data_IF_747476287055
#
_entry.id   IF_747476287055
#
_cell.length_a   1.000
_cell.length_b   1.000
_cell.length_c   1.000
_cell.angle_alpha   90.00
_cell.angle_beta   90.00
_cell.angle_gamma   90.00
#
_symmetry.space_group_name_H-M   'P 1'
#
loop_
_entity.id
_entity.type
_entity.pdbx_description
1 polymer ?
#
# COMPACT_ATOMS: atom_id res chain seq x y z
N UNK A 1 -23.40 -14.11 15.54
CA UNK A 1 -23.94 -13.57 15.11
C UNK A 1 -22.73 -12.37 14.56
N UNK A 2 -23.06 -11.76 13.34
CA UNK A 2 -22.33 -10.92 13.23
C UNK A 2 -22.81 -9.25 13.63
N UNK A 3 -24.08 -9.13 14.12
CA UNK A 3 -24.10 -7.75 14.89
C UNK A 3 -25.54 -6.85 14.05
N UNK A 4 -25.52 -7.53 12.42
CA UNK A 4 -26.19 -6.38 11.40
C UNK A 4 -27.08 -6.15 12.42
N UNK A 5 -27.43 -5.47 12.71
CA UNK A 5 -29.46 -4.91 11.97
C UNK A 5 -29.67 -4.79 10.92
N UNK A 6 -31.33 -4.93 10.51
CA UNK A 6 -31.55 -4.74 8.71
C UNK A 6 -31.44 -3.14 7.92
N UNK A 7 -30.74 -2.02 8.87
CA UNK A 7 -30.77 -0.74 8.22
C UNK A 7 -28.93 -1.19 7.65
N UNK A 8 -28.23 -2.24 8.49
CA UNK A 8 -26.57 -2.23 8.11
C UNK A 8 -26.85 -3.05 6.95
N UNK A 9 -27.60 -3.86 7.21
CA UNK A 9 -28.02 -5.13 5.87
C UNK A 9 -28.15 -4.60 4.44
N UNK A 10 -28.69 -3.56 3.99
CA UNK A 10 -29.22 -2.46 3.18
C UNK A 10 -28.05 -1.83 2.84
N UNK A 11 -27.44 -0.98 3.67
CA UNK A 11 -26.65 -0.21 3.40
C UNK A 11 -25.49 -0.84 3.07
N UNK A 12 -24.34 -2.02 3.18
CA UNK A 12 -24.19 -2.93 2.81
C UNK A 12 -24.25 -3.70 1.51
N UNK A 13 -25.22 -3.96 1.26
CA UNK A 13 -25.80 -3.96 0.10
C UNK A 13 -25.59 -3.04 -0.59
N UNK A 14 -26.03 -1.93 -0.11
CA UNK A 14 -26.54 -0.94 -1.40
C UNK A 14 -24.55 -0.52 -2.43
N UNK A 15 -24.05 -0.27 -1.01
CA UNK A 15 -22.38 -0.21 -0.84
C UNK A 15 -21.76 -0.93 -2.06
N UNK A 16 -22.12 -2.43 -1.78
CA UNK A 16 -21.75 -4.11 -2.44
C UNK A 16 -21.69 -3.69 -4.12
N UNK A 17 -22.93 -3.11 -3.66
CA UNK A 17 -23.77 -3.27 -5.68
C UNK A 17 -23.42 -1.47 -6.05
N UNK A 18 -23.42 -0.92 -5.67
CA UNK A 18 -23.05 0.74 -6.02
C UNK A 18 -21.90 0.56 -6.80
N UNK A 19 -21.26 1.26 -8.53
CA UNK A 19 -21.08 1.46 -9.09
C UNK A 19 -19.59 2.05 -8.74
N UNK A 20 -18.21 1.84 -8.77
CA UNK A 20 -17.44 2.03 -8.57
C UNK A 20 -16.88 3.82 -8.70
N UNK A 21 -17.75 3.95 -9.85
CA UNK A 21 -17.58 5.30 -10.46
C UNK A 21 -18.43 6.07 -9.63
N UNK A 22 -19.73 5.61 -8.99
CA UNK A 22 -20.43 6.41 -8.02
C UNK A 22 -19.98 6.46 -6.98
N UNK A 23 -19.02 5.68 -6.61
CA UNK A 23 -18.18 5.38 -4.88
C UNK A 23 -17.03 6.70 -4.86
N UNK A 24 -16.18 6.35 -5.86
CA UNK A 24 -15.69 7.64 -6.26
C UNK A 24 -14.44 8.00 -5.49
N UNK A 25 -14.61 9.37 -4.91
CA UNK A 25 -13.68 9.76 -3.67
C UNK A 25 -14.23 9.16 -2.36
N UNK A 26 -15.57 8.89 -1.88
CA UNK A 26 -16.31 8.70 -0.55
C UNK A 26 -15.29 7.76 0.33
N UNK A 27 -15.42 8.06 1.56
CA UNK A 27 -15.15 7.33 2.68
C UNK A 27 -16.07 6.20 2.92
N UNK A 28 -15.96 5.10 3.63
CA UNK A 28 -17.02 3.83 4.05
C UNK A 28 -17.82 5.11 4.81
N UNK A 29 -17.73 5.69 5.90
CA UNK A 29 -18.46 6.75 6.44
C UNK A 29 -19.33 7.22 5.49
N UNK A 30 -19.37 7.28 4.26
CA UNK A 30 -20.42 8.20 3.37
C UNK A 30 -21.85 7.31 3.30
N UNK A 31 -21.65 5.88 3.29
CA UNK A 31 -22.41 5.01 3.00
C UNK A 31 -22.55 4.37 3.89
N UNK A 32 -22.25 4.24 5.27
CA UNK A 32 -22.68 3.29 6.04
C UNK A 32 -23.26 3.98 7.47
N UNK A 33 -23.94 4.10 8.33
CA UNK A 33 -24.26 4.33 9.35
C UNK A 33 -23.20 4.09 10.74
N UNK A 34 -23.56 4.99 11.86
CA UNK A 34 -22.69 5.10 13.05
C UNK A 34 -22.85 3.94 13.75
N UNK A 35 -23.75 3.39 13.30
CA UNK A 35 -24.01 2.18 14.20
C UNK A 35 -23.73 0.59 13.84
N UNK A 36 -23.11 0.65 12.36
CA UNK A 36 -22.62 -0.09 11.49
C UNK A 36 -21.18 -0.47 12.06
N UNK A 37 -20.49 0.87 12.41
CA UNK A 37 -18.95 1.07 13.24
C UNK A 37 -19.31 -0.26 14.42
N UNK A 38 -19.88 -0.38 15.36
CA UNK A 38 -20.08 -0.48 16.78
C UNK A 38 -19.90 -2.06 16.26
N UNK A 39 -20.53 -2.77 15.47
CA UNK A 39 -21.03 -3.84 14.60
C UNK A 39 -20.26 -5.11 15.23
N UNK A 40 -20.15 -6.39 15.67
CA UNK A 40 -18.84 -7.19 15.37
C UNK A 40 -18.27 -7.59 14.52
N UNK A 41 -19.28 -7.76 13.17
CA UNK A 41 -18.50 -7.49 12.32
C UNK A 41 -17.58 -6.66 11.80
N UNK A 42 -17.51 -5.36 11.77
CA UNK A 42 -16.60 -4.40 11.70
C UNK A 42 -15.18 -4.50 12.64
N UNK A 43 -15.61 -4.57 13.69
CA UNK A 43 -14.14 -4.60 14.48
C UNK A 43 -13.62 -6.08 13.70
N UNK A 44 -14.12 -6.83 13.53
CA UNK A 44 -13.26 -8.10 13.13
C UNK A 44 -13.05 -7.93 11.42
N UNK A 45 -13.52 -6.73 10.74
CA UNK A 45 -13.19 -6.76 9.35
C UNK A 45 -11.76 -5.62 9.91
N UNK A 46 -12.53 -4.51 10.54
CA UNK A 46 -10.89 -3.27 10.49
C UNK A 46 -10.44 -3.93 10.89
N UNK A 47 -9.64 -4.57 12.13
CA UNK A 47 -8.86 -5.45 12.63
C UNK A 47 -7.61 -6.22 12.04
N UNK A 48 -8.85 -6.73 10.97
CA UNK A 48 -7.73 -8.13 10.10
C UNK A 48 -7.36 -7.24 8.88
N UNK A 49 -7.94 -6.29 8.63
CA UNK A 49 -7.48 -5.32 7.09
C UNK A 49 -6.74 -4.32 7.38
N UNK A 50 -6.71 -3.87 8.83
CA UNK A 50 -6.35 -2.42 9.01
C UNK A 50 -7.52 -1.26 8.50
N UNK A 51 -8.66 -1.45 7.93
CA UNK A 51 -9.39 -0.64 8.02
C UNK A 51 -10.08 0.86 8.49
N UNK A 52 -9.94 1.84 8.47
CA UNK A 52 -10.49 2.92 9.02
C UNK A 52 -11.41 3.53 8.06
N UNK A 53 -12.93 3.78 9.17
CA UNK A 53 -14.08 4.40 8.45
C UNK A 53 -13.53 5.72 7.00
N UNK A 54 -12.59 6.43 7.39
CA UNK A 54 -12.21 7.31 7.03
C UNK A 54 -11.64 6.59 5.09
N UNK A 55 -11.52 5.41 5.33
CA UNK A 55 -10.95 5.02 4.16
C UNK A 55 -11.61 5.03 2.91
N UNK A 56 -11.51 4.16 1.61
CA UNK A 56 -11.97 4.38 0.32
C UNK A 56 -13.64 3.33 0.68
N UNK A 57 -14.34 3.70 0.09
CA UNK A 57 -15.31 2.60 0.38
C UNK A 57 -15.10 1.98 -1.62
N UNK A 58 -14.53 2.42 -2.13
CA UNK A 58 -14.17 1.47 -3.44
C UNK A 58 -13.31 0.05 -2.69
N UNK A 59 -12.48 0.39 -2.38
CA UNK A 59 -11.69 -0.80 -1.50
C UNK A 59 -12.46 -1.56 -0.89
N UNK A 60 -13.13 -1.04 0.29
CA UNK A 60 -13.94 -1.77 0.84
C UNK A 60 -15.06 -2.89 0.49
N UNK A 61 -15.64 -2.11 -0.69
CA UNK A 61 -16.22 -2.88 -1.65
C UNK A 61 -15.43 -4.26 -2.30
N UNK A 62 -14.34 -3.82 -2.55
CA UNK A 62 -13.81 -5.06 -3.63
C UNK A 62 -13.57 -5.80 -2.20
N UNK A 63 -12.77 -5.52 -1.45
CA UNK A 63 -13.10 -6.91 0.10
C UNK A 63 -14.20 -7.47 0.23
N UNK A 64 -15.38 -6.85 0.02
CA UNK A 64 -16.41 -7.69 0.18
C UNK A 64 -17.07 -8.72 -0.79
N UNK A 65 -16.47 -8.04 -2.08
CA UNK A 65 -16.29 -9.21 -3.45
C UNK A 65 -15.22 -10.34 -3.09
N UNK A 66 -14.28 -9.57 -3.16
CA UNK A 66 -12.84 -10.76 -3.20
C UNK A 66 -12.84 -11.59 -2.11
N UNK A 67 -13.76 -11.69 -0.54
CA UNK A 67 -13.11 -12.67 0.77
C UNK A 67 -14.57 -12.87 0.66
N UNK A 68 -15.53 -12.60 -0.20
CA UNK A 68 -16.92 -13.16 0.02
C UNK A 68 -17.15 -14.68 1.07
N UNK A 69 -16.40 -15.50 0.16
CA UNK A 69 -16.12 -16.94 0.88
C UNK A 69 -15.66 -16.83 2.04
N UNK A 70 -14.37 -15.83 2.73
CA UNK A 70 -13.98 -15.69 4.24
C UNK A 70 -15.04 -15.31 4.70
N UNK A 71 -16.24 -14.53 4.71
CA UNK A 71 -17.19 -13.97 5.42
C UNK A 71 -17.58 -14.90 6.40
N UNK A 72 -17.83 -16.19 6.16
CA UNK A 72 -18.48 -16.95 6.87
C UNK A 72 -18.01 -17.93 7.75
N UNK A 73 -16.08 -17.13 7.73
CA UNK A 73 -15.02 -17.91 8.96
C UNK A 73 -14.55 -16.70 9.25
N UNK A 74 -14.95 -15.44 8.93
CA UNK A 74 -13.64 -14.59 9.44
C UNK A 74 -13.58 -14.36 10.80
N UNK A 75 -14.68 -15.09 11.81
CA UNK A 75 -14.16 -14.81 13.53
C UNK A 75 -13.44 -16.21 13.37
N UNK A 76 -12.88 -17.17 12.77
CA UNK A 76 -11.84 -18.10 13.07
C UNK A 76 -10.53 -18.19 12.37
N UNK A 77 -10.67 -17.13 11.02
CA UNK A 77 -9.29 -16.81 10.36
C UNK A 77 -9.14 -18.18 9.66
N UNK A 78 -9.80 -18.93 9.58
CA UNK A 78 -9.71 -20.46 8.98
C UNK A 78 -9.11 -20.21 7.62
N UNK A 79 -9.61 -19.84 6.81
CA UNK A 79 -9.03 -19.26 5.57
C UNK A 79 -7.79 -19.00 5.42
N UNK A 80 -7.23 -18.47 6.47
CA UNK A 80 -5.52 -17.96 6.57
C UNK A 80 -4.66 -18.74 6.10
N UNK A 81 -4.00 -18.41 5.52
CA UNK A 81 -2.60 -19.48 5.16
C UNK A 81 -1.51 -18.34 5.55
N UNK A 82 -0.69 -19.24 6.57
CA UNK A 82 0.63 -18.68 6.85
C UNK A 82 2.19 -19.42 6.10
N UNK A 83 3.25 -18.37 6.13
CA UNK A 83 4.26 -19.06 5.62
C UNK A 83 5.30 -19.82 7.39
N UNK A 84 6.02 -20.56 6.99
CA UNK A 84 6.91 -21.00 8.07
C UNK A 84 7.50 -19.83 8.70
N UNK A 85 8.23 -18.77 8.35
CA UNK A 85 8.56 -17.42 8.98
C UNK A 85 8.03 -16.56 8.43
N UNK A 86 8.86 -15.14 8.90
CA UNK A 86 7.83 -14.08 8.21
C UNK A 86 8.27 -14.00 7.16
N UNK A 87 7.40 -13.21 6.08
CA UNK A 87 7.73 -13.27 4.57
C UNK A 87 8.76 -12.73 4.59
N UNK A 88 9.45 -11.95 4.91
CA UNK A 88 11.15 -11.63 3.87
C UNK A 88 11.99 -12.77 4.12
N UNK A 89 11.62 -14.01 5.13
CA UNK A 89 12.57 -15.05 5.45
C UNK A 89 12.19 -16.22 4.39
N UNK A 90 10.66 -16.71 3.85
CA UNK A 90 10.04 -17.61 3.67
C UNK A 90 9.84 -16.97 1.78
N UNK A 91 9.52 -15.87 1.68
CA UNK A 91 9.07 -14.83 0.05
C UNK A 91 10.33 -13.94 -0.39
N UNK A 92 10.70 -13.40 0.29
CA UNK A 92 11.76 -12.21 -0.56
C UNK A 92 13.37 -13.35 -0.77
N UNK A 93 13.52 -13.67 0.41
CA UNK A 93 14.93 -13.72 0.20
C UNK A 93 15.03 -15.14 -0.67
N UNK A 94 14.39 -16.37 -0.71
CA UNK A 94 14.29 -17.41 -1.84
C UNK A 94 14.12 -16.64 -2.87
N UNK A 95 13.13 -15.15 -2.96
CA UNK A 95 12.87 -15.36 -4.47
C UNK A 95 14.36 -14.71 -5.16
N UNK A 96 14.85 -13.55 -4.35
CA UNK A 96 15.91 -12.55 -4.65
C UNK A 96 17.50 -13.43 -4.88
N UNK A 97 17.00 -14.80 -4.01
CA UNK A 97 18.56 -15.78 -3.88
C UNK A 97 18.32 -16.52 -5.58
N UNK A 98 17.07 -16.67 -5.91
CA UNK A 98 16.38 -17.69 -6.91
C UNK A 98 17.05 -16.74 -8.18
N UNK A 99 16.32 -15.25 -8.33
CA UNK A 99 16.72 -14.13 -9.71
C UNK A 99 18.64 -14.30 -9.29
N UNK A 100 19.15 -13.83 -8.41
CA UNK A 100 20.75 -13.65 -8.82
C UNK A 100 21.38 -14.63 -9.36
N UNK A 101 20.74 -15.99 -8.96
CA UNK A 101 21.44 -17.44 -9.88
C UNK A 101 21.14 -17.27 -11.00
N UNK A 102 19.79 -16.83 -11.45
CA UNK A 102 19.88 -16.15 -13.10
C UNK A 102 20.13 -15.36 -13.74
N UNK A 103 21.35 -14.66 -12.95
CA UNK A 103 22.14 -13.50 -13.47
C UNK A 103 21.28 -12.20 -13.24
N UNK A 104 20.23 -12.15 -12.37
CA UNK A 104 19.63 -10.44 -12.33
C UNK A 104 20.49 -9.81 -11.59
N UNK A 105 21.04 -8.56 -11.54
CA UNK A 105 21.74 -7.92 -10.98
C UNK A 105 21.10 -6.76 -9.89
N UNK A 106 21.48 -7.41 -8.60
CA UNK A 106 20.70 -6.29 -7.63
C UNK A 106 21.33 -5.18 -7.25
N UNK A 107 20.84 -3.97 -7.51
CA UNK A 107 21.72 -2.39 -7.24
C UNK A 107 21.25 -2.27 -5.93
N UNK A 108 21.74 -1.59 -5.00
CA UNK A 108 21.30 -1.31 -3.55
C UNK A 108 21.99 -0.37 -3.55
N UNK A 109 21.73 0.65 -1.94
CA UNK A 109 22.49 2.20 -1.61
C UNK A 109 22.20 2.94 -3.23
N UNK A 110 20.99 2.54 -3.78
CA UNK A 110 21.32 3.34 -5.07
C UNK A 110 19.68 4.26 -5.18
N UNK A 111 19.28 5.43 -5.28
CA UNK A 111 18.15 5.94 -5.06
C UNK A 111 17.67 6.96 -6.99
N UNK A 112 16.86 6.08 -7.33
CA UNK A 112 16.16 6.65 -8.59
C UNK A 112 15.50 8.10 -8.37
N UNK A 113 15.98 9.26 -8.64
CA UNK A 113 15.62 10.75 -8.42
C UNK A 113 14.73 11.27 -9.64
N UNK A 114 15.45 10.83 -10.85
CA UNK A 114 13.79 11.01 -11.55
C UNK A 114 14.23 9.91 -12.95
N UNK A 115 13.28 10.54 -13.97
CA UNK A 115 13.36 9.74 -15.35
C UNK A 115 13.55 10.58 -16.81
N UNK A 116 14.49 10.79 -17.47
CA UNK A 116 14.53 11.56 -18.74
C UNK A 116 12.96 10.85 -19.37
N UNK A 117 12.19 11.65 -19.94
CA UNK A 117 10.87 11.00 -20.72
C UNK A 117 10.77 12.23 -22.00
N UNK A 118 10.51 11.08 -22.96
CA UNK A 118 10.05 11.61 -24.28
C UNK A 118 8.62 11.21 -24.73
N UNK A 119 7.97 12.07 -25.23
CA UNK A 119 6.76 11.43 -26.16
C UNK A 119 7.25 11.31 -27.39
N UNK A 120 6.79 10.11 -27.77
CA UNK A 120 6.77 9.62 -29.31
C UNK A 120 4.93 8.48 -29.59
N UNK A 121 4.81 9.31 -30.54
CA UNK A 121 3.58 9.01 -31.38
C UNK A 121 2.34 9.02 -29.85
N UNK A 122 2.66 9.79 -29.35
CA UNK A 122 1.48 10.20 -28.26
C UNK A 122 1.68 9.18 -26.60
N UNK A 123 2.56 8.23 -26.87
CA UNK A 123 3.61 7.77 -25.76
C UNK A 123 4.34 8.44 -25.11
N UNK A 124 4.59 7.98 -23.85
CA UNK A 124 5.52 8.56 -22.96
C UNK A 124 6.75 7.08 -22.52
N UNK A 125 7.63 7.34 -23.37
CA UNK A 125 8.84 6.70 -23.05
C UNK A 125 9.78 7.33 -22.20
N UNK A 126 10.26 6.27 -21.35
CA UNK A 126 12.03 7.06 -20.76
C UNK A 126 12.99 6.45 -21.14
N UNK A 127 13.51 7.99 -21.66
CA UNK A 127 15.38 7.28 -22.43
C UNK A 127 16.40 7.59 -21.27
N UNK A 128 15.86 7.76 -20.08
CA UNK A 128 16.90 7.60 -18.90
C UNK A 128 16.68 7.71 -17.76
N UNK A 129 16.96 6.81 -16.46
CA UNK A 129 16.87 6.92 -15.41
C UNK A 129 18.22 7.92 -14.55
N UNK A 130 17.73 8.84 -14.18
CA UNK A 130 18.71 9.34 -12.68
C UNK A 130 18.69 8.79 -11.51
N UNK A 131 19.68 8.26 -10.63
CA UNK A 131 19.94 7.90 -9.81
C UNK A 131 21.34 8.29 -8.80
N UNK A 132 20.90 8.64 -7.36
CA UNK A 132 21.99 8.81 -6.64
C UNK A 132 22.58 7.67 -5.72
N UNK A 133 23.91 7.07 -6.27
CA UNK A 133 24.82 6.27 -5.25
C UNK A 133 25.89 6.87 -4.71
N UNK A 134 25.67 6.52 -3.18
CA UNK A 134 26.71 7.01 -1.83
C UNK A 134 26.80 8.73 -2.24
N UNK A 135 26.14 9.35 -2.65
CA UNK A 135 26.01 10.90 -2.53
C UNK A 135 26.99 11.37 -4.55
N UNK A 136 27.17 10.15 -5.34
CA UNK A 136 27.16 10.39 -7.16
C UNK A 136 26.19 10.21 -7.45
N UNK A 137 25.80 10.98 -8.35
CA UNK A 137 24.72 11.01 -9.62
C UNK A 137 25.40 10.60 -10.74
N UNK A 138 24.61 10.00 -11.46
CA UNK A 138 24.59 8.46 -12.46
C UNK A 138 23.16 8.31 -13.09
N UNK A 139 23.73 8.57 -14.37
CA UNK A 139 22.48 8.16 -15.18
C UNK A 139 22.50 7.09 -15.78
N UNK A 140 21.47 5.99 -16.14
CA UNK A 140 21.40 4.93 -16.42
C UNK A 140 20.60 5.03 -17.88
N UNK A 141 21.39 4.77 -18.89
CA UNK A 141 20.62 4.75 -20.60
C UNK A 141 18.96 3.65 -20.55
N UNK A 142 18.26 4.00 -21.28
CA UNK A 142 17.25 3.62 -21.39
C UNK A 142 17.09 3.38 -22.83
N UNK A 143 17.27 2.17 -23.61
CA UNK A 143 17.55 1.60 -24.83
C UNK A 143 15.83 2.13 -25.72
N UNK A 144 16.06 1.40 -27.22
CA UNK A 144 15.25 1.22 -26.98
C UNK A 144 14.80 -0.17 -27.39
N UNK A 145 13.77 -0.49 -27.00
CA UNK A 145 13.80 -2.22 -26.35
C UNK A 145 13.47 -2.20 -25.06
N UNK A 146 13.98 -1.70 -24.17
CA UNK A 146 13.98 -1.68 -22.73
C UNK A 146 12.73 -1.45 -21.77
N UNK A 147 12.62 -1.99 -21.24
CA UNK A 147 11.42 -2.10 -20.18
C UNK A 147 11.82 -1.74 -18.58
N UNK A 148 11.10 -0.40 -18.61
CA UNK A 148 11.23 0.28 -17.10
C UNK A 148 10.17 0.21 -16.14
N UNK A 149 9.72 -0.81 -14.86
CA UNK A 149 9.48 -1.38 -13.90
C UNK A 149 9.26 -0.51 -12.96
N UNK A 150 8.20 1.02 -12.47
CA UNK A 150 8.00 1.65 -11.23
C UNK A 150 7.21 1.33 -10.19
N UNK A 151 7.83 1.25 -8.98
CA UNK A 151 7.09 0.97 -7.94
C UNK A 151 6.89 2.18 -7.20
N UNK A 152 5.47 2.59 -7.94
CA UNK A 152 5.20 4.24 -7.03
C UNK A 152 4.35 4.40 -5.63
N UNK A 153 5.23 4.62 -5.26
CA UNK A 153 5.11 4.86 -3.61
C UNK A 153 5.43 3.62 -2.78
N UNK A 154 5.40 3.99 -1.59
CA UNK A 154 5.63 2.68 -0.48
C UNK A 154 4.84 3.15 0.72
N UNK A 155 3.90 1.72 1.12
CA UNK A 155 3.78 2.17 2.65
C UNK A 155 4.48 1.99 4.01
N UNK A 156 5.91 1.70 3.77
CA UNK A 156 7.07 1.59 4.46
C UNK A 156 7.64 2.87 4.36
N UNK A 157 7.83 3.66 3.68
CA UNK A 157 8.28 5.03 3.59
C UNK A 157 8.38 5.93 4.73
N UNK A 158 9.41 6.35 5.10
CA UNK A 158 9.61 7.51 6.26
C UNK A 158 9.32 6.11 7.87
N UNK A 159 8.87 5.01 7.87
CA UNK A 159 9.10 4.30 8.96
C UNK A 159 10.14 4.50 9.88
N UNK A 160 10.15 4.55 10.87
CA UNK A 160 11.24 4.77 12.39
C UNK A 160 11.10 3.81 12.89
N UNK A 161 12.33 3.25 14.15
CA UNK A 161 11.85 2.32 14.91
C UNK A 161 12.47 2.86 16.39
N UNK A 162 11.51 2.71 17.18
CA UNK A 162 11.83 2.96 18.77
C UNK A 162 12.96 1.83 19.35
N UNK A 163 12.65 1.62 20.48
CA UNK A 163 12.80 0.38 21.23
C UNK A 163 12.38 0.30 22.77
N UNK A 164 12.34 -0.80 23.55
CA UNK A 164 11.82 -0.92 24.50
C UNK A 164 11.65 0.55 26.08
N UNK A 165 12.92 1.31 25.53
CA UNK A 165 12.56 2.57 26.45
C UNK A 165 12.58 3.68 25.65
N UNK A 166 12.76 3.57 24.35
CA UNK A 166 12.49 4.99 23.62
C UNK A 166 11.38 4.92 22.57
N UNK A 167 10.83 6.06 22.07
CA UNK A 167 9.28 5.94 21.16
C UNK A 167 10.38 6.09 19.82
N UNK A 168 9.70 5.67 19.14
CA UNK A 168 10.20 5.96 17.86
C UNK A 168 9.79 7.34 16.78
N UNK A 169 11.26 7.79 16.16
CA UNK A 169 11.74 8.93 15.82
C UNK A 169 9.98 9.53 15.22
N UNK A 170 9.55 10.71 15.14
CA UNK A 170 7.91 10.70 14.91
C UNK A 170 8.64 11.49 12.59
N UNK A 171 8.81 11.02 12.07
CA UNK A 171 9.00 11.27 10.64
C UNK A 171 8.08 12.09 10.36
N UNK A 172 8.23 12.78 9.20
CA UNK A 172 6.90 13.79 8.11
C UNK A 172 7.11 13.51 7.00
N UNK A 173 6.26 14.21 5.92
CA UNK A 173 6.72 14.22 4.77
C UNK A 173 7.94 14.14 4.10
N UNK A 174 8.44 15.42 4.80
CA UNK A 174 10.30 15.82 4.41
C UNK A 174 11.55 14.48 4.60
N UNK A 175 10.61 13.47 5.58
CA UNK A 175 11.85 12.18 5.23
C UNK A 175 11.08 11.19 4.39
N UNK A 176 9.78 11.52 3.49
CA UNK A 176 9.92 10.87 2.77
C UNK A 176 10.81 10.50 1.85
N UNK A 177 11.03 9.35 0.82
CA UNK A 177 12.02 9.28 -0.20
C UNK A 177 11.60 8.37 -1.19
N UNK A 178 10.62 7.59 -1.45
CA UNK A 178 9.40 6.62 -1.70
C UNK A 178 8.31 7.10 -2.92
N UNK A 179 7.97 8.11 -2.29
CA UNK A 179 7.13 9.05 -2.94
C UNK A 179 7.40 10.36 -3.60
N UNK A 180 8.42 10.83 -4.01
CA UNK A 180 9.27 11.97 -4.68
C UNK A 180 9.14 11.93 -6.22
N UNK A 181 9.91 10.53 -6.40
CA UNK A 181 9.47 10.36 -7.83
C UNK A 181 8.42 10.37 -8.54
N UNK A 182 7.57 9.37 -7.63
CA UNK A 182 5.85 9.75 -8.43
C UNK A 182 5.06 11.02 -8.40
N UNK A 183 5.59 11.91 -7.27
CA UNK A 183 5.38 13.12 -7.07
C UNK A 183 5.69 13.82 -7.90
N UNK A 184 6.62 14.50 -8.61
CA UNK A 184 7.83 14.80 -9.80
C UNK A 184 7.01 14.14 -11.15
N UNK A 185 7.01 13.15 -11.13
CA UNK A 185 5.90 12.44 -12.72
C UNK A 185 4.72 12.88 -12.65
N UNK A 186 3.87 13.08 -11.87
CA UNK A 186 2.16 13.33 -12.16
C UNK A 186 2.01 14.83 -11.64
N UNK A 187 3.30 15.79 -11.34
CA UNK A 187 3.05 17.02 -11.30
C UNK A 187 2.84 17.93 -12.92
N UNK A 188 1.35 17.95 -13.17
CA UNK A 188 0.92 18.42 -14.51
C UNK A 188 0.89 17.56 -15.28
N UNK A 189 0.46 16.09 -15.20
CA UNK A 189 0.46 14.80 -15.90
C UNK A 189 -0.35 13.74 -15.13
N UNK A 190 -1.73 14.09 -15.76
CA UNK A 190 -2.54 13.04 -15.12
C UNK A 190 -2.91 11.90 -14.62
N UNK A 191 -2.04 11.47 -16.28
CA UNK A 191 -2.07 10.02 -16.69
C UNK A 191 -0.71 9.40 -15.85
N UNK A 192 0.36 10.05 -14.88
CA UNK A 192 0.64 8.94 -14.03
C UNK A 192 0.39 9.07 -12.83
N UNK A 193 -1.32 9.59 -12.64
CA UNK A 193 -1.81 9.54 -11.48
C UNK A 193 -1.67 10.25 -10.44
N UNK A 194 -2.47 10.26 -8.97
CA UNK A 194 -2.65 11.55 -8.04
C UNK A 194 -2.14 10.92 -6.62
N UNK A 195 -0.84 11.09 -6.01
CA UNK A 195 0.06 10.72 -5.48
C UNK A 195 -0.83 11.40 -4.03
N UNK A 196 -1.44 12.96 -4.20
CA UNK A 196 -1.65 13.25 -3.04
C UNK A 196 -3.07 12.55 -2.47
N UNK A 197 -3.68 11.94 -3.27
CA UNK A 197 -4.80 10.71 -2.81
C UNK A 197 -4.37 9.89 -1.99
N UNK A 198 -3.13 9.94 -1.39
CA UNK A 198 -2.22 8.49 -0.60
C UNK A 198 -1.76 9.12 0.21
N UNK A 199 -0.55 10.30 -0.24
CA UNK A 199 0.27 10.65 0.96
C UNK A 199 0.41 12.09 1.75
N UNK A 200 -0.91 12.88 1.12
CA UNK A 200 -1.27 14.27 1.62
C UNK A 200 -1.45 14.41 3.02
N UNK A 201 -2.20 12.67 3.51
CA UNK A 201 -3.20 13.21 4.87
C UNK A 201 -2.34 11.67 5.55
N UNK A 202 -0.99 12.00 6.11
CA UNK A 202 -0.29 11.34 6.83
C UNK A 202 -1.14 10.59 7.50
N UNK A 203 -1.70 11.31 8.64
CA UNK A 203 -2.48 10.80 10.02
C UNK A 203 -3.40 10.06 9.69
N UNK A 204 -4.15 9.92 8.38
CA UNK A 204 -5.17 8.89 7.80
C UNK A 204 -4.41 7.96 7.76
N UNK A 205 -2.82 7.32 7.22
CA UNK A 205 -2.98 6.10 6.46
C UNK A 205 -1.60 5.86 7.33
N UNK A 206 -0.67 6.49 8.53
CA UNK A 206 0.08 5.78 9.60
C UNK A 206 -0.88 5.06 10.73
N UNK A 207 -0.06 4.02 11.17
CA UNK A 207 -0.45 3.36 12.06
C UNK A 207 0.60 2.99 13.25
N UNK A 208 0.51 2.83 14.38
CA UNK A 208 2.17 1.58 15.04
C UNK A 208 2.07 0.27 15.24
N UNK A 209 3.37 -0.23 15.19
CA UNK A 209 3.21 -1.41 15.21
C UNK A 209 4.83 -1.79 16.28
N UNK A 210 4.57 -3.29 16.90
CA UNK A 210 5.73 -3.49 17.84
C UNK A 210 5.94 -5.04 17.69
N UNK A 211 6.77 -5.31 18.09
CA UNK A 211 7.64 -6.67 18.17
C UNK A 211 8.24 -6.81 19.39
N UNK A 212 7.33 -8.20 20.18
CA UNK A 212 8.19 -8.87 21.48
C UNK A 212 9.07 -9.42 21.50
N UNK A 213 10.34 -9.63 22.19
CA UNK A 213 10.98 -10.60 22.08
C UNK A 213 11.24 -11.49 23.35
N UNK A 214 10.99 -11.91 24.01
CA UNK A 214 11.16 -13.00 25.08
C UNK A 214 11.79 -13.82 25.36
N UNK A 215 12.96 -14.03 25.77
CA UNK A 215 13.46 -15.07 26.53
C UNK A 215 13.06 -16.12 27.52
N UNK A 216 12.86 -17.33 27.24
CA UNK A 216 12.02 -18.28 28.43
C UNK A 216 13.29 -18.18 29.60
N UNK A 217 12.34 -18.48 30.60
CA UNK A 217 13.51 -18.78 31.53
C UNK A 217 13.62 -19.93 32.02
#
# INVERSE_FOLDING_TARGET
>A
SMGFSMADRLELLKLSEADEAALGVSCITDWLSPAFFETTFWNMWATTFAFQPWHSAVEFKRYLHRFMMEFSRIETLAGVKRTVYNQFDSLVRPLASWLQAQGVTMETNCTVTDFDLKTEDGKIVVTGIHCSRNGSYDLVEVAGGDLVFFQNGSMTDASSYGSMTSAPEHRTKQDSGGWLLWEKLAAGRPEFGNPAAFNSSIPESYWESYTVTLKDT
#
